data_IF_737122191020
#
_entry.id   IF_737122191020
#
_cell.length_a   1.000
_cell.length_b   1.000
_cell.length_c   1.000
_cell.angle_alpha   90.00
_cell.angle_beta   90.00
_cell.angle_gamma   90.00
#
_symmetry.space_group_name_H-M   'P 1'
#
loop_
_entity.id
_entity.type
_entity.pdbx_description
1 polymer ?
#
# COMPACT_ATOMS: atom_id res chain seq x y z
N UNK A 1 -61.80 -59.01 -23.86
CA UNK A 1 -60.21 -58.70 -24.42
C UNK A 1 -59.92 -57.15 -23.28
N UNK A 2 -59.86 -57.08 -21.78
CA UNK A 2 -59.58 -56.51 -21.11
C UNK A 2 -57.97 -56.33 -21.46
N UNK A 3 -57.25 -55.78 -21.35
CA UNK A 3 -56.04 -54.88 -21.41
C UNK A 3 -55.46 -54.42 -19.83
N UNK A 4 -55.04 -55.35 -18.91
CA UNK A 4 -54.71 -55.26 -17.55
C UNK A 4 -52.98 -54.03 -17.71
N UNK A 5 -53.62 -52.65 -17.19
CA UNK A 5 -52.86 -51.82 -17.44
C UNK A 5 -51.66 -52.26 -16.03
N UNK A 6 -50.40 -52.22 -16.28
CA UNK A 6 -49.61 -53.01 -15.51
C UNK A 6 -48.98 -51.35 -14.62
N UNK A 7 -49.58 -51.18 -13.70
CA UNK A 7 -48.89 -50.16 -12.83
C UNK A 7 -47.17 -49.83 -12.99
N UNK A 8 -47.24 -48.38 -13.33
CA UNK A 8 -45.80 -47.74 -13.26
C UNK A 8 -45.37 -47.75 -12.05
N UNK A 9 -45.18 -49.33 -11.17
CA UNK A 9 -44.07 -48.70 -9.91
C UNK A 9 -42.92 -47.97 -10.44
N UNK A 10 -42.79 -47.28 -9.70
CA UNK A 10 -41.68 -46.11 -9.71
C UNK A 10 -40.74 -47.00 -8.43
N UNK A 11 -39.97 -47.75 -8.39
CA UNK A 11 -39.05 -48.05 -7.98
C UNK A 11 -38.33 -47.07 -6.51
N UNK A 12 -38.51 -47.42 -5.17
CA UNK A 12 -37.37 -46.51 -4.46
C UNK A 12 -35.93 -47.07 -5.25
N UNK A 13 -35.30 -45.83 -5.40
CA UNK A 13 -34.31 -45.78 -6.00
C UNK A 13 -33.47 -45.72 -4.12
N UNK A 14 -32.23 -46.02 -4.27
CA UNK A 14 -31.01 -45.96 -3.23
C UNK A 14 -31.03 -44.18 -3.01
N UNK A 15 -31.51 -43.70 -2.25
CA UNK A 15 -30.96 -41.85 -2.19
C UNK A 15 -29.45 -41.87 -2.06
N UNK A 16 -28.63 -42.87 -1.56
CA UNK A 16 -27.12 -42.64 -1.01
C UNK A 16 -26.52 -43.26 -2.21
N UNK A 17 -26.94 -44.28 -3.44
CA UNK A 17 -26.18 -44.15 -4.31
C UNK A 17 -26.34 -43.28 -5.61
N UNK A 18 -27.11 -42.92 -5.83
CA UNK A 18 -27.94 -41.61 -6.63
C UNK A 18 -27.41 -40.65 -6.42
N UNK A 19 -27.25 -40.00 -4.73
CA UNK A 19 -26.68 -39.09 -4.45
C UNK A 19 -25.22 -38.72 -4.26
N UNK A 20 -24.65 -39.99 -4.29
CA UNK A 20 -23.35 -40.14 -4.36
C UNK A 20 -22.36 -39.88 -6.29
N UNK A 21 -23.79 -40.40 -6.82
CA UNK A 21 -23.43 -40.27 -8.20
C UNK A 21 -23.48 -38.88 -8.78
N UNK A 22 -24.80 -38.25 -8.31
CA UNK A 22 -25.10 -36.68 -8.65
C UNK A 22 -23.60 -36.08 -8.07
N UNK A 23 -23.27 -36.20 -7.07
CA UNK A 23 -22.29 -35.42 -6.28
C UNK A 23 -21.15 -35.51 -7.11
N UNK A 24 -20.58 -36.43 -7.71
CA UNK A 24 -19.35 -36.40 -8.37
C UNK A 24 -19.59 -36.09 -9.84
N UNK A 25 -20.37 -36.65 -10.63
CA UNK A 25 -20.72 -36.51 -11.79
C UNK A 25 -21.03 -34.23 -11.63
N UNK A 26 -21.24 -33.65 -10.18
CA UNK A 26 -21.36 -31.91 -10.21
C UNK A 26 -19.93 -31.81 -9.89
N UNK A 27 -19.27 -32.45 -9.55
CA UNK A 27 -17.52 -31.83 -8.84
C UNK A 27 -16.72 -32.60 -10.03
N UNK A 28 -16.62 -33.50 -10.75
CA UNK A 28 -16.52 -33.10 -12.39
C UNK A 28 -16.39 -32.09 -13.05
N UNK A 29 -17.83 -31.53 -13.56
CA UNK A 29 -18.51 -30.94 -14.00
C UNK A 29 -17.99 -29.49 -13.53
N UNK A 30 -17.64 -29.17 -12.71
CA UNK A 30 -17.30 -27.90 -11.75
C UNK A 30 -15.87 -27.61 -11.67
N UNK A 31 -15.07 -29.08 -11.46
CA UNK A 31 -13.65 -28.99 -11.17
C UNK A 31 -13.56 -28.34 -13.39
N UNK A 32 -13.99 -29.58 -13.73
CA UNK A 32 -13.10 -29.27 -15.58
C UNK A 32 -13.59 -27.48 -15.74
N UNK A 33 -14.51 -26.91 -15.04
CA UNK A 33 -15.12 -25.34 -15.79
C UNK A 33 -14.40 -25.05 -14.78
N UNK A 34 -13.95 -24.89 -13.61
CA UNK A 34 -12.77 -24.16 -12.90
C UNK A 34 -11.55 -24.15 -13.45
N UNK A 35 -11.21 -25.68 -14.06
CA UNK A 35 -10.09 -25.29 -14.86
C UNK A 35 -10.03 -24.33 -16.03
N UNK A 36 -10.56 -24.38 -16.43
CA UNK A 36 -10.79 -23.51 -18.18
C UNK A 36 -11.01 -22.07 -17.15
N UNK A 37 -11.40 -21.73 -16.74
CA UNK A 37 -11.53 -20.21 -16.05
C UNK A 37 -10.25 -19.90 -14.93
N UNK A 38 -9.59 -20.85 -14.20
CA UNK A 38 -8.54 -20.61 -14.19
C UNK A 38 -7.01 -20.30 -14.88
N UNK A 39 -7.47 -21.41 -16.25
CA UNK A 39 -5.96 -20.84 -17.51
C UNK A 39 -6.21 -19.18 -17.54
N UNK A 40 -7.27 -18.89 -17.70
CA UNK A 40 -7.12 -17.35 -17.94
C UNK A 40 -6.76 -16.42 -17.02
N UNK A 41 -7.18 -16.79 -15.40
CA UNK A 41 -7.38 -15.69 -14.73
C UNK A 41 -6.22 -16.08 -13.70
N UNK A 42 -5.11 -17.26 -13.78
CA UNK A 42 -4.47 -17.26 -13.22
C UNK A 42 -2.98 -17.88 -14.06
N UNK A 43 -3.27 -18.88 -14.65
CA UNK A 43 -2.29 -19.25 -15.45
C UNK A 43 -1.87 -18.49 -16.23
N UNK A 44 -2.23 -17.98 -17.07
CA UNK A 44 -1.99 -16.41 -18.42
C UNK A 44 -1.61 -15.93 -17.24
N UNK A 45 -1.49 -14.66 -16.98
CA UNK A 45 -0.96 -13.84 -15.61
C UNK A 45 0.55 -14.62 -15.10
N UNK A 46 0.23 -15.43 -14.05
CA UNK A 46 1.31 -15.99 -13.72
C UNK A 46 2.60 -16.43 -14.95
N UNK A 47 2.38 -17.28 -15.87
CA UNK A 47 3.61 -17.07 -17.03
C UNK A 47 3.91 -16.15 -17.60
N UNK A 48 3.25 -15.07 -17.36
CA UNK A 48 3.93 -13.93 -17.64
C UNK A 48 4.47 -13.26 -16.81
N UNK A 49 4.00 -13.35 -15.50
CA UNK A 49 5.63 -12.96 -14.32
C UNK A 49 6.26 -13.61 -14.28
N UNK A 50 6.27 -15.01 -14.31
CA UNK A 50 7.61 -15.59 -14.28
C UNK A 50 8.37 -15.65 -16.03
N UNK A 51 8.10 -15.13 -17.17
CA UNK A 51 8.72 -14.79 -18.01
C UNK A 51 8.96 -13.04 -17.98
N UNK A 52 8.33 -12.36 -17.07
CA UNK A 52 9.03 -11.41 -17.22
C UNK A 52 10.62 -10.73 -16.98
N UNK A 53 10.92 -11.95 -16.33
CA UNK A 53 12.74 -10.74 -16.14
C UNK A 53 12.59 -10.15 -15.58
N UNK A 54 12.06 -9.53 -14.30
CA UNK A 54 11.97 -8.71 -13.12
C UNK A 54 12.49 -9.80 -11.89
N UNK A 55 13.76 -8.90 -11.63
CA UNK A 55 14.36 -8.97 -10.42
C UNK A 55 13.83 -9.45 -9.31
N UNK A 56 13.73 -11.09 -8.66
CA UNK A 56 12.48 -10.41 -7.00
C UNK A 56 12.80 -10.18 -5.85
N UNK A 57 14.25 -9.19 -6.08
CA UNK A 57 15.00 -8.32 -5.14
C UNK A 57 14.43 -7.25 -5.02
N UNK A 58 13.22 -6.62 -4.17
CA UNK A 58 13.10 -4.97 -4.76
C UNK A 58 14.03 -4.01 -4.22
N UNK A 59 14.04 -3.17 -5.36
CA UNK A 59 14.96 -1.59 -4.79
C UNK A 59 14.32 -0.70 -4.48
N UNK A 60 15.05 0.23 -3.93
CA UNK A 60 14.78 1.85 -3.68
C UNK A 60 13.78 2.70 -5.08
N UNK A 61 12.80 3.07 -5.63
CA UNK A 61 12.34 4.11 -6.83
C UNK A 61 11.66 5.04 -6.14
N UNK A 62 12.27 6.06 -6.54
CA UNK A 62 11.94 7.26 -5.95
C UNK A 62 11.28 8.48 -7.65
N UNK A 63 9.90 8.55 -7.66
CA UNK A 63 9.12 9.13 -8.13
C UNK A 63 9.67 10.85 -8.80
N UNK A 64 9.52 10.90 -9.66
CA UNK A 64 10.31 12.45 -10.03
C UNK A 64 9.19 13.15 -11.00
N UNK A 65 8.15 12.67 -11.75
CA UNK A 65 7.53 13.28 -12.25
C UNK A 65 6.20 12.78 -11.61
N UNK A 66 4.81 12.93 -11.72
CA UNK A 66 3.77 12.80 -12.13
C UNK A 66 3.01 13.38 -12.19
N UNK A 67 2.35 13.21 -13.30
CA UNK A 67 0.76 14.31 -14.17
C UNK A 67 -0.14 13.21 -14.39
N UNK A 68 -0.77 13.58 -14.68
CA UNK A 68 -2.58 13.69 -14.74
C UNK A 68 -2.96 13.86 -15.84
N UNK A 69 -3.37 13.00 -17.03
CA UNK A 69 -3.96 13.42 -18.37
C UNK A 69 -4.94 12.50 -18.55
N UNK A 70 -5.64 13.46 -19.80
CA UNK A 70 -7.17 12.85 -19.88
C UNK A 70 -7.28 11.94 -20.98
N UNK A 71 -6.31 11.72 -21.56
CA UNK A 71 -6.20 10.94 -22.80
C UNK A 71 -4.73 10.29 -23.11
N UNK A 72 -4.93 8.81 -22.83
CA UNK A 72 -3.31 8.64 -22.40
C UNK A 72 -2.91 6.91 -23.27
N UNK A 73 -1.75 7.24 -23.90
CA UNK A 73 -1.12 5.88 -24.46
C UNK A 73 -0.93 4.66 -23.23
N UNK A 74 -0.63 5.12 -21.96
CA UNK A 74 -0.01 4.56 -21.05
C UNK A 74 -0.38 4.97 -19.32
N UNK A 75 -0.81 4.76 -18.57
CA UNK A 75 -1.62 5.00 -16.97
C UNK A 75 -0.25 3.79 -16.47
N UNK A 76 0.24 4.66 -15.23
CA UNK A 76 0.57 3.97 -13.99
C UNK A 76 0.06 3.36 -13.09
N UNK A 77 -1.89 3.35 -13.32
CA UNK A 77 -2.83 2.17 -12.89
C UNK A 77 -4.14 3.09 -13.42
N UNK A 78 -4.44 1.57 -13.69
CA UNK A 78 -5.84 1.61 -14.33
C UNK A 78 -7.11 0.99 -13.37
N UNK A 79 -8.41 1.48 -13.66
CA UNK A 79 -9.28 0.13 -12.94
C UNK A 79 -9.40 -0.03 -14.06
N UNK A 80 -10.21 -1.30 -13.75
CA UNK A 80 -10.85 -2.38 -14.58
C UNK A 80 -10.02 -2.88 -16.42
N UNK A 81 -8.63 -3.67 -15.79
CA UNK A 81 -8.00 -4.44 -16.82
C UNK A 81 -8.25 -4.36 -18.53
N UNK A 82 -9.60 -4.47 -18.48
CA UNK A 82 -10.29 -5.10 -19.70
C UNK A 82 -10.82 -4.10 -20.49
N UNK A 83 -10.74 -2.77 -20.18
CA UNK A 83 -10.84 -1.60 -21.18
C UNK A 83 -9.65 -0.86 -20.99
N UNK A 84 -9.11 -0.17 -22.00
CA UNK A 84 -8.36 0.92 -21.86
C UNK A 84 -9.18 2.32 -21.02
N UNK A 85 -8.24 2.63 -20.06
CA UNK A 85 -7.72 3.66 -19.19
C UNK A 85 -8.81 5.23 -19.93
N UNK A 86 -9.93 5.30 -19.73
CA UNK A 86 -10.48 6.84 -20.60
C UNK A 86 -10.48 7.99 -19.22
N UNK A 87 -10.00 9.73 -19.10
CA UNK A 87 -10.14 10.06 -18.32
C UNK A 87 -9.29 10.31 -17.01
N UNK A 88 -9.05 9.38 -16.19
CA UNK A 88 -8.13 9.50 -14.99
C UNK A 88 -6.94 8.59 -15.45
N UNK A 89 -5.89 8.78 -15.99
CA UNK A 89 -4.55 8.51 -15.93
C UNK A 89 -3.18 8.95 -15.19
N UNK A 90 -3.03 8.71 -14.36
CA UNK A 90 -1.65 9.45 -13.57
C UNK A 90 -0.96 8.31 -14.09
N UNK A 91 0.57 9.20 -14.96
CA UNK A 91 1.87 8.74 -15.32
C UNK A 91 2.96 9.50 -14.28
N UNK A 92 3.08 8.25 -14.09
CA UNK A 92 4.11 8.57 -12.74
C UNK A 92 5.99 7.60 -13.25
N UNK A 93 6.28 8.66 -13.30
CA UNK A 93 7.87 8.43 -13.47
C UNK A 93 8.91 8.15 -12.22
N UNK A 94 9.97 6.94 -12.03
CA UNK A 94 10.39 6.99 -11.14
C UNK A 94 11.61 6.84 -12.01
N UNK A 95 12.54 7.63 -10.90
CA UNK A 95 14.04 7.32 -10.61
C UNK A 95 14.63 5.29 -9.94
N UNK A 96 15.24 4.68 -10.57
CA UNK A 96 15.40 3.21 -9.97
C UNK A 96 16.71 3.22 -9.38
N UNK A 97 17.55 2.95 -7.98
CA UNK A 97 18.65 2.90 -7.04
C UNK A 97 18.72 2.04 -6.52
N UNK A 98 19.15 1.23 -6.05
CA UNK A 98 19.93 0.51 -5.17
C UNK A 98 19.58 1.48 -4.01
N UNK A 99 19.29 0.65 -2.64
CA UNK A 99 19.13 0.46 -1.11
C UNK A 99 20.47 1.26 -0.80
N UNK A 100 20.33 2.79 0.27
CA UNK A 100 21.55 3.27 0.77
C UNK A 100 21.97 2.78 1.89
N UNK A 101 22.21 3.38 2.87
CA UNK A 101 22.94 3.09 3.93
C UNK A 101 22.00 3.37 4.97
N UNK A 102 21.42 1.99 5.80
CA UNK A 102 20.97 1.41 7.30
C UNK A 102 22.23 1.80 8.71
N UNK A 103 21.59 2.83 9.20
CA UNK A 103 22.31 3.56 10.23
C UNK A 103 21.68 3.24 11.89
N UNK A 104 22.58 3.34 12.44
CA UNK A 104 23.12 3.26 13.98
C UNK A 104 23.79 4.53 14.58
N UNK A 105 22.29 5.68 15.11
CA UNK A 105 22.89 6.50 16.04
C UNK A 105 22.44 6.16 17.52
N UNK A 106 23.83 5.98 17.63
CA UNK A 106 23.16 5.98 19.24
C UNK A 106 23.86 7.27 20.70
N UNK A 107 23.72 7.04 21.85
CA UNK A 107 23.49 7.97 22.55
C UNK A 107 23.07 9.29 22.49
N UNK A 108 21.52 9.43 22.13
CA UNK A 108 21.24 9.93 21.47
C UNK A 108 19.98 10.90 22.39
N UNK A 109 19.83 12.29 22.50
CA UNK A 109 18.83 13.09 23.14
C UNK A 109 18.41 14.34 22.62
N UNK A 110 17.44 14.85 23.31
CA UNK A 110 16.98 15.73 22.73
C UNK A 110 15.94 15.99 21.12
N UNK A 111 15.39 14.53 21.01
CA UNK A 111 14.82 14.16 19.97
C UNK A 111 13.55 15.15 19.46
N UNK A 112 13.09 15.46 18.66
CA UNK A 112 12.07 16.22 17.96
C UNK A 112 11.99 16.20 16.77
N UNK A 113 10.78 15.84 16.37
CA UNK A 113 10.45 15.25 15.24
C UNK A 113 9.39 16.49 14.49
N UNK A 114 9.90 16.65 13.46
CA UNK A 114 8.62 18.54 12.90
C UNK A 114 8.27 17.90 11.71
N UNK A 115 6.97 17.68 11.53
CA UNK A 115 6.03 17.44 10.45
C UNK A 115 5.60 18.78 9.22
N UNK A 116 6.17 18.82 8.22
CA UNK A 116 6.17 19.42 7.21
C UNK A 116 5.16 19.23 6.45
N UNK A 117 3.75 18.94 6.48
CA UNK A 117 2.92 18.70 5.89
C UNK A 117 2.70 19.05 4.51
N UNK A 118 2.49 18.20 3.30
CA UNK A 118 2.12 19.43 1.85
C UNK A 118 0.64 19.78 2.35
N UNK A 119 0.22 21.20 1.66
CA UNK A 119 -0.62 22.48 1.81
C UNK A 119 -1.69 21.76 1.22
N UNK A 120 -2.35 21.18 1.57
CA UNK A 120 -3.98 21.52 0.86
C UNK A 120 -4.64 22.92 1.50
N UNK A 121 -4.91 23.70 0.40
CA UNK A 121 -5.79 24.86 0.63
C UNK A 121 -7.05 24.96 0.71
N UNK A 122 -7.64 23.52 0.43
CA UNK A 122 -9.22 23.28 0.69
C UNK A 122 -9.06 22.92 1.59
N UNK A 123 -8.26 22.27 2.48
CA UNK A 123 -8.71 22.02 4.11
C UNK A 123 -8.78 23.08 5.31
N UNK A 124 -8.32 24.59 4.53
CA UNK A 124 -8.54 25.59 5.22
C UNK A 124 -9.75 26.05 5.81
N UNK A 125 -9.61 26.68 7.02
CA UNK A 125 -11.01 26.95 7.34
C UNK A 125 -11.63 28.26 6.60
N UNK A 126 -12.80 28.51 6.07
CA UNK A 126 -13.18 29.37 5.07
C UNK A 126 -14.14 30.17 6.39
N UNK A 127 -13.37 32.09 6.38
CA UNK A 127 -14.12 32.83 7.41
C UNK A 127 -15.25 33.58 6.33
N UNK A 128 -16.94 33.63 6.95
CA UNK A 128 -17.73 34.15 6.02
C UNK A 128 -17.84 35.80 6.27
N UNK A 129 -17.23 36.61 5.72
CA UNK A 129 -17.39 37.89 6.14
C UNK A 129 -18.59 38.89 5.95
N UNK A 130 -19.33 38.24 4.67
CA UNK A 130 -21.17 38.43 5.19
C UNK A 130 -21.49 38.76 6.29
N UNK A 131 -21.07 37.41 6.97
CA UNK A 131 -21.43 37.65 8.28
C UNK A 131 -20.62 38.80 9.53
N UNK A 132 -21.61 39.64 9.26
CA UNK A 132 -20.40 41.21 10.16
C UNK A 132 -19.63 41.29 10.80
N UNK A 133 -19.36 40.00 11.43
CA UNK A 133 -18.38 40.25 12.69
C UNK A 133 -17.29 39.10 12.78
N UNK A 134 -17.57 38.09 11.36
CA UNK A 134 -16.54 37.05 11.34
C UNK A 134 -15.39 37.49 11.02
N UNK A 135 -14.86 38.46 10.40
CA UNK A 135 -13.73 39.22 9.35
C UNK A 135 -13.41 40.22 10.28
N UNK A 136 -13.63 40.37 11.51
CA UNK A 136 -12.95 42.37 12.16
C UNK A 136 -11.74 41.76 12.50
N UNK A 137 -11.09 40.74 12.68
CA UNK A 137 -9.93 40.34 13.15
C UNK A 137 -9.30 39.66 12.27
N UNK A 138 -9.30 39.43 11.36
CA UNK A 138 -8.65 39.15 10.03
C UNK A 138 -7.52 39.49 10.21
N UNK A 139 -6.35 38.42 10.42
CA UNK A 139 -4.35 39.20 10.14
C UNK A 139 -3.80 37.73 9.43
N UNK A 140 -3.19 38.48 8.23
CA UNK A 140 -2.37 37.37 7.55
C UNK A 140 -2.74 37.41 6.01
N UNK A 141 -2.30 36.56 5.27
CA UNK A 141 -2.49 36.76 3.80
C UNK A 141 -3.98 36.00 3.33
N UNK A 142 -4.94 36.29 2.90
CA UNK A 142 -6.41 35.65 2.60
C UNK A 142 -6.66 35.33 0.89
N UNK A 143 -7.05 33.99 0.71
CA UNK A 143 -7.59 33.95 -0.32
C UNK A 143 -9.07 33.99 -0.75
N UNK A 144 -9.37 35.29 -0.80
CA UNK A 144 -10.88 35.60 -0.94
C UNK A 144 -12.00 35.19 -2.31
N UNK A 145 -13.29 34.68 -1.75
CA UNK A 145 -14.18 34.42 -3.21
C UNK A 145 -15.00 35.34 -3.18
N UNK A 146 -15.75 35.91 -3.11
CA UNK A 146 -17.37 36.59 -2.49
C UNK A 146 -17.36 36.96 -1.34
N UNK A 147 -16.65 37.69 -0.89
CA UNK A 147 -16.97 37.50 0.84
C UNK A 147 -15.98 36.20 1.71
N UNK A 148 -15.89 35.01 0.91
CA UNK A 148 -15.59 33.96 2.03
C UNK A 148 -13.92 33.71 1.38
N UNK A 149 -12.66 34.10 2.93
CA UNK A 149 -11.84 33.95 2.77
C UNK A 149 -11.71 32.84 3.74
N UNK A 150 -10.18 32.50 3.42
CA UNK A 150 -9.79 31.31 3.95
C UNK A 150 -8.06 32.07 3.88
N UNK A 151 -7.80 31.70 5.34
CA UNK A 151 -6.33 32.49 5.50
C UNK A 151 -5.04 31.30 5.21
N UNK A 152 -4.26 31.86 3.93
CA UNK A 152 -3.20 31.26 4.01
C UNK A 152 -2.25 30.82 4.63
N UNK A 153 -2.02 32.13 5.60
CA UNK A 153 -1.11 32.19 6.50
C UNK A 153 -0.94 31.17 7.49
N UNK A 154 -2.01 30.51 7.96
CA UNK A 154 -1.83 29.33 8.43
C UNK A 154 -1.11 28.60 8.36
N UNK A 155 -0.77 28.05 6.88
CA UNK A 155 -0.31 26.52 6.18
C UNK A 155 0.85 27.09 5.07
N UNK A 156 1.29 28.39 4.76
CA UNK A 156 1.87 28.63 3.94
C UNK A 156 3.02 30.29 3.84
N UNK A 157 4.18 30.31 4.19
CA UNK A 157 4.79 31.39 4.31
C UNK A 157 5.03 32.10 2.85
N UNK A 158 3.96 33.08 2.86
CA UNK A 158 3.88 33.94 1.27
C UNK A 158 5.06 34.79 1.27
N UNK A 159 5.16 35.05 0.07
CA UNK A 159 6.60 36.49 -0.12
C UNK A 159 5.52 37.33 -1.42
N UNK A 160 4.73 38.10 -0.85
CA UNK A 160 4.18 39.07 -1.48
C UNK A 160 4.62 40.59 -1.35
N UNK A 161 3.80 41.37 -2.32
CA UNK A 161 4.06 42.67 -1.83
C UNK A 161 2.54 43.48 -2.26
N UNK A 162 2.22 43.95 -1.12
CA UNK A 162 0.25 44.64 -0.94
C UNK A 162 0.60 45.96 -1.38
N UNK A 163 0.28 46.17 -2.76
CA UNK A 163 0.58 47.43 -3.87
C UNK A 163 -1.25 47.56 -4.28
N UNK A 164 -1.88 46.95 -3.57
CA UNK A 164 -3.44 46.97 -4.24
C UNK A 164 -4.20 48.14 -3.34
N UNK A 165 -5.92 47.69 -4.19
CA UNK A 165 -6.58 48.58 -3.11
C UNK A 165 -6.48 48.19 -1.92
N UNK A 166 -6.69 49.31 -0.78
CA UNK A 166 -7.12 48.78 0.87
C UNK A 166 -8.49 48.83 0.95
N UNK A 167 -9.26 47.37 1.39
CA UNK A 167 -10.50 47.06 1.51
C UNK A 167 -10.57 46.39 3.08
N UNK A 168 -11.72 47.32 3.70
CA UNK A 168 -12.41 47.11 5.31
C UNK A 168 -13.22 46.15 5.06
N UNK A 169 -12.51 44.92 5.92
CA UNK A 169 -13.15 43.71 5.43
C UNK A 169 -14.48 43.18 6.63
N UNK A 170 -14.71 44.45 7.60
CA UNK A 170 -16.11 44.62 8.20
C UNK A 170 -17.29 45.41 7.26
N UNK A 171 -16.56 46.47 6.73
CA UNK A 171 -17.58 47.29 5.75
C UNK A 171 -17.92 46.82 4.38
N UNK A 172 -16.69 46.74 3.64
CA UNK A 172 -16.58 46.30 2.24
C UNK A 172 -16.38 44.77 1.76
N UNK A 173 -17.60 44.03 2.18
CA UNK A 173 -17.26 42.21 2.31
C UNK A 173 -16.72 41.88 0.95
N UNK A 174 -18.52 42.71 0.28
CA UNK A 174 -18.41 41.90 -1.14
C UNK A 174 -17.52 42.09 -2.29
N UNK A 175 -15.99 43.21 -1.83
CA UNK A 175 -15.06 44.12 -2.74
C UNK A 175 -13.78 43.12 -2.00
N UNK A 176 -14.01 41.71 -1.57
CA UNK A 176 -12.88 40.86 -1.20
C UNK A 176 -13.14 39.67 -1.85
N UNK A 177 -12.68 40.29 -3.24
CA UNK A 177 -12.34 38.98 -4.44
C UNK A 177 -10.75 38.81 -5.00
N UNK A 178 -10.29 37.79 -4.46
CA UNK A 178 -8.74 37.54 -4.66
C UNK A 178 -8.21 37.19 -3.50
N UNK A 179 -6.56 37.61 -3.89
CA UNK A 179 -5.92 37.76 -2.69
C UNK A 179 -5.44 38.83 -2.06
N UNK A 180 -5.54 39.30 -0.40
CA UNK A 180 -5.75 40.08 0.50
C UNK A 180 -4.58 39.94 1.55
N UNK A 181 -3.95 40.94 2.11
CA UNK A 181 -2.90 40.99 2.93
C UNK A 181 -3.75 41.94 4.09
N UNK A 182 -3.98 41.00 5.39
CA UNK A 182 -5.09 41.65 6.32
C UNK A 182 -4.29 42.00 7.60
N UNK A 183 -4.29 43.58 8.47
CA UNK A 183 -3.95 43.90 9.07
C UNK A 183 -4.78 43.85 10.31
N UNK A 184 -5.77 42.96 10.96
CA UNK A 184 -7.13 43.73 11.76
C UNK A 184 -7.89 45.05 11.25
N UNK A 185 -8.95 44.21 10.33
CA UNK A 185 -9.67 44.00 9.58
C UNK A 185 -8.91 45.17 7.90
N UNK A 186 -8.03 45.57 7.95
CA UNK A 186 -7.52 46.45 7.06
C UNK A 186 -6.85 45.37 5.79
N UNK A 187 -7.64 45.46 4.85
CA UNK A 187 -7.59 43.87 3.34
C UNK A 187 -6.34 44.64 2.22
N UNK A 188 -5.78 44.78 2.35
CA UNK A 188 -5.14 45.56 1.20
C UNK A 188 -4.47 44.17 -0.18
N UNK A 189 -5.37 44.45 -1.33
CA UNK A 189 -5.01 43.64 -2.75
C UNK A 189 -4.04 43.09 -2.93
N UNK A 190 -3.60 41.59 -2.87
CA UNK A 190 -2.20 41.65 -3.67
C UNK A 190 -2.30 41.67 -5.27
N UNK A 191 -1.97 41.74 -5.73
CA UNK A 191 -2.11 42.15 -7.48
C UNK A 191 -1.26 41.45 -8.54
N UNK A 192 0.15 41.22 -7.73
CA UNK A 192 0.97 40.72 -8.92
C UNK A 192 1.00 39.03 -8.00
N UNK A 193 1.25 38.22 -9.34
CA UNK A 193 1.47 36.77 -8.69
C UNK A 193 2.85 36.69 -7.63
N UNK A 194 2.63 36.02 -6.91
CA UNK A 194 3.79 35.74 -6.16
C UNK A 194 3.73 34.45 -5.30
N UNK A 195 4.85 34.27 -4.73
CA UNK A 195 5.40 33.12 -4.40
C UNK A 195 5.30 32.45 -3.23
N UNK A 196 4.36 31.51 -2.33
CA UNK A 196 4.75 30.48 -1.18
C UNK A 196 5.54 29.77 -0.89
N UNK A 197 6.55 29.57 0.06
CA UNK A 197 6.82 28.56 0.93
C UNK A 197 5.94 28.07 1.67
N UNK A 198 6.21 26.33 1.94
CA UNK A 198 5.81 25.47 2.93
C UNK A 198 6.11 26.02 4.57
N UNK A 199 4.99 26.73 5.15
CA UNK A 199 4.77 27.08 6.67
C UNK A 199 5.09 25.73 7.42
N UNK A 200 6.39 25.52 7.49
CA UNK A 200 7.11 24.34 9.27
C UNK A 200 7.37 25.63 10.10
N UNK A 201 6.95 24.80 11.49
CA UNK A 201 7.13 25.81 12.63
C UNK A 201 8.66 25.50 13.38
N UNK A 202 9.41 26.49 13.65
CA UNK A 202 10.57 26.26 14.16
C UNK A 202 11.13 24.39 14.61
N UNK A 203 11.94 24.58 13.38
CA UNK A 203 12.75 23.52 13.60
C UNK A 203 13.81 23.35 14.78
N UNK A 204 14.00 22.87 16.16
CA UNK A 204 14.83 23.20 16.95
C UNK A 204 16.17 23.09 16.53
N UNK A 205 17.66 23.78 16.32
CA UNK A 205 18.62 23.87 16.05
C UNK A 205 19.81 23.96 17.57
N UNK A 206 18.51 24.31 18.63
CA UNK A 206 19.99 24.14 20.08
C UNK A 206 20.25 23.42 20.56
N UNK A 207 21.96 22.99 20.52
CA UNK A 207 23.13 22.28 20.74
C UNK A 207 22.26 20.66 20.27
N UNK A 208 21.64 20.60 18.87
CA UNK A 208 21.48 19.38 17.86
C UNK A 208 22.81 19.29 16.83
N UNK A 209 22.84 18.08 17.01
CA UNK A 209 24.15 17.82 15.90
C UNK A 209 23.96 16.87 14.64
N UNK A 210 22.70 15.87 15.08
CA UNK A 210 22.09 15.13 13.55
C UNK A 210 20.78 15.96 13.42
N UNK A 211 20.58 15.70 11.84
CA UNK A 211 19.61 15.96 11.14
C UNK A 211 18.96 14.85 9.96
N UNK A 212 18.11 14.31 10.11
CA UNK A 212 16.99 13.12 8.90
C UNK A 212 15.93 13.99 8.81
N UNK A 213 16.27 13.81 7.41
CA UNK A 213 15.12 13.74 6.78
C UNK A 213 14.42 12.71 5.98
N UNK A 214 12.71 12.96 6.65
CA UNK A 214 12.11 11.41 6.24
C UNK A 214 10.69 11.89 5.47
N UNK A 215 10.47 11.48 4.13
CA UNK A 215 9.65 12.24 3.48
C UNK A 215 9.33 13.71 4.25
N UNK A 216 8.58 14.26 4.63
CA UNK A 216 8.26 15.78 4.59
C UNK A 216 8.00 16.01 6.20
N UNK A 217 9.16 15.23 6.61
CA UNK A 217 9.58 14.98 8.21
C UNK A 217 10.66 15.58 8.75
N UNK A 218 11.38 16.30 9.34
CA UNK A 218 12.53 16.41 9.43
C UNK A 218 12.77 15.99 11.36
N UNK A 219 13.63 14.86 11.20
CA UNK A 219 14.00 14.78 12.79
C UNK A 219 15.56 14.98 13.23
N UNK A 220 15.07 15.34 14.21
CA UNK A 220 16.70 16.36 15.10
C UNK A 220 16.96 15.83 16.48
N UNK A 221 18.28 15.11 16.43
CA UNK A 221 18.56 14.83 17.65
C UNK A 221 20.30 15.21 18.34
N UNK A 222 20.75 15.29 19.30
CA UNK A 222 22.00 15.33 19.70
C UNK A 222 21.97 13.39 19.95
N UNK A 223 23.11 13.31 19.31
CA UNK A 223 23.86 12.05 19.28
C UNK A 223 25.52 12.04 19.49
N UNK A 224 25.81 11.11 19.96
CA UNK A 224 27.14 10.81 20.14
C UNK A 224 28.25 10.24 18.94
N UNK A 225 27.92 9.08 18.22
CA UNK A 225 27.95 8.77 17.27
C UNK A 225 27.36 8.24 16.09
N UNK A 226 28.12 7.94 14.83
CA UNK A 226 26.79 7.10 13.64
C UNK A 226 27.53 5.68 13.21
N UNK A 227 26.83 4.80 13.37
CA UNK A 227 27.53 3.57 12.67
C UNK A 227 26.85 2.94 11.59
N UNK A 228 27.22 2.23 10.47
CA UNK A 228 26.92 2.38 9.19
C UNK A 228 26.88 0.81 9.35
N UNK A 229 25.62 -0.18 9.35
CA UNK A 229 25.43 -1.66 9.00
C UNK A 229 25.69 -1.96 7.36
N UNK A 230 25.57 -1.50 6.53
CA UNK A 230 26.16 -2.03 5.23
C UNK A 230 27.11 -1.36 4.27
N UNK A 231 27.64 -1.59 3.35
CA UNK A 231 28.00 -0.98 2.62
C UNK A 231 27.78 -0.65 1.69
N UNK A 232 27.88 0.57 0.87
CA UNK A 232 27.28 0.29 -0.59
C UNK A 232 28.21 0.22 -1.65
N UNK A 233 28.13 -0.32 -3.01
CA UNK A 233 28.63 -1.05 -4.31
C UNK A 233 27.83 -0.05 -4.90
N UNK A 234 27.64 1.53 -5.36
CA UNK A 234 27.03 2.14 -6.44
C UNK A 234 25.64 1.54 -7.17
N UNK A 235 25.83 0.78 -8.38
CA UNK A 235 24.32 0.56 -9.18
C UNK A 235 24.64 -1.41 -8.58
N UNK A 236 25.49 -1.66 -8.01
CA UNK A 236 25.38 -3.11 -7.66
C UNK A 236 25.08 -3.16 -6.49
N UNK A 237 24.67 -4.56 -5.61
CA UNK A 237 24.52 -4.85 -4.72
C UNK A 237 25.23 -4.24 -3.34
N UNK A 238 24.79 -3.79 -2.36
CA UNK A 238 25.42 -3.24 -1.25
C UNK A 238 25.59 -4.80 -0.33
N UNK A 239 26.77 -4.60 0.61
CA UNK A 239 27.20 -5.61 1.65
C UNK A 239 26.85 -5.76 3.04
N UNK A 240 26.03 -6.07 3.26
CA UNK A 240 25.84 -5.92 4.95
C UNK A 240 27.42 -6.58 5.40
N UNK A 241 27.52 -5.89 7.02
CA UNK A 241 28.35 -5.91 7.55
C UNK A 241 28.39 -6.98 8.89
N UNK A 242 29.04 -7.29 9.09
CA UNK A 242 29.27 -8.23 10.39
C UNK A 242 29.74 -7.49 11.89
N UNK A 243 30.41 -6.55 11.26
CA UNK A 243 30.26 -5.54 12.50
C UNK A 243 30.42 -4.37 12.01
N UNK A 244 29.43 -3.30 12.62
CA UNK A 244 28.96 -2.08 12.24
C UNK A 244 30.70 -0.93 12.11
N UNK A 245 30.49 -0.41 11.40
CA UNK A 245 31.76 0.92 11.13
C UNK A 245 31.10 2.06 11.48
N UNK A 246 32.09 2.65 12.30
CA UNK A 246 31.60 3.87 12.69
C UNK A 246 32.00 5.17 11.62
N UNK A 247 31.50 5.73 11.42
CA UNK A 247 30.85 6.89 10.22
C UNK A 247 31.54 8.19 10.90
N UNK A 248 30.94 8.69 12.03
CA UNK A 248 30.97 9.85 12.45
C UNK A 248 31.24 10.14 14.08
N UNK A 249 31.42 10.72 14.41
CA UNK A 249 31.77 10.88 16.30
C UNK A 249 31.74 12.32 16.54
N UNK A 250 30.82 12.61 17.60
CA UNK A 250 31.05 13.86 18.30
C UNK A 250 31.96 14.39 19.48
N UNK A 251 32.87 14.69 18.69
CA UNK A 251 34.28 15.00 19.65
C UNK A 251 34.06 16.07 19.93
N UNK A 252 33.65 17.32 19.51
CA UNK A 252 33.89 18.33 19.71
C UNK A 252 32.61 19.55 19.54
N UNK A 253 31.64 18.94 19.53
CA UNK A 253 30.34 19.40 19.01
C UNK A 253 30.15 20.65 18.13
N UNK A 254 31.33 20.52 17.20
CA UNK A 254 31.68 21.13 16.33
C UNK A 254 31.00 20.56 14.45
N UNK A 255 30.57 19.50 14.38
CA UNK A 255 30.21 18.45 13.28
C UNK A 255 28.77 18.22 13.26
N UNK A 256 28.01 18.75 12.72
CA UNK A 256 26.32 17.81 12.67
C UNK A 256 26.63 17.13 11.56
N UNK A 257 25.58 16.10 11.38
CA UNK A 257 25.28 15.48 10.51
C UNK A 257 23.93 15.32 9.86
N UNK A 258 24.03 15.67 8.46
CA UNK A 258 22.56 16.04 7.41
C UNK A 258 22.72 14.33 7.04
N UNK A 259 21.69 13.63 6.47
CA UNK A 259 20.78 12.73 5.68
C UNK A 259 19.35 12.41 5.66
N UNK A 260 19.13 11.75 4.34
CA UNK A 260 17.87 11.48 4.18
C UNK A 260 17.84 10.26 4.16
N UNK A 261 16.59 9.56 4.71
CA UNK A 261 16.75 8.44 5.17
C UNK A 261 14.94 8.02 4.95
N UNK A 262 14.54 6.91 4.47
CA UNK A 262 13.64 6.45 4.05
C UNK A 262 12.51 5.50 5.72
N UNK A 263 13.32 5.33 6.16
CA UNK A 263 12.59 5.00 7.58
C UNK A 263 13.73 5.27 8.74
N UNK A 264 12.95 6.22 9.90
CA UNK A 264 13.59 6.56 11.11
C UNK A 264 12.72 6.11 12.10
N UNK A 265 13.35 5.05 13.07
CA UNK A 265 12.66 5.12 14.39
C UNK A 265 13.61 5.24 15.94
N UNK A 266 13.30 5.80 16.60
CA UNK A 266 13.82 6.19 17.58
C UNK A 266 13.70 4.97 18.72
N UNK A 267 14.36 4.30 19.82
CA UNK A 267 14.42 3.31 20.84
C UNK A 267 14.93 3.50 21.57
N UNK A 268 14.51 4.36 22.54
CA UNK A 268 15.48 5.24 23.86
C UNK A 268 16.53 6.04 23.42
N UNK A 269 17.63 5.84 23.48
CA UNK A 269 18.42 6.89 23.22
C UNK A 269 19.39 6.03 22.19
N UNK A 270 19.01 5.61 20.79
CA UNK A 270 19.53 4.22 19.85
C UNK A 270 18.44 5.31 18.77
N UNK A 271 18.95 5.82 17.41
CA UNK A 271 17.91 5.80 16.49
C UNK A 271 18.68 4.74 15.60
N UNK A 272 17.67 4.35 15.00
CA UNK A 272 17.66 2.93 14.06
C UNK A 272 17.01 3.86 12.53
N UNK A 273 17.75 3.71 11.32
CA UNK A 273 17.28 4.28 9.97
C UNK A 273 18.12 3.36 8.67
N UNK A 274 16.43 3.16 8.13
CA UNK A 274 16.79 2.27 7.19
C UNK A 274 17.05 3.60 5.91
N UNK A 275 17.67 2.82 4.84
CA UNK A 275 17.82 3.78 2.95
C UNK A 275 18.48 4.69 3.40
N UNK A 276 19.32 5.51 4.21
CA UNK A 276 19.70 6.44 4.31
C UNK A 276 20.79 7.19 2.98
N UNK A 277 20.37 8.24 2.73
CA UNK A 277 21.30 8.70 1.28
C UNK A 277 21.47 10.36 1.45
N UNK A 278 22.92 11.11 0.74
CA UNK A 278 23.36 12.43 0.93
C UNK A 278 23.60 12.33 2.16
N UNK A 279 24.62 11.40 2.69
CA UNK A 279 25.10 11.72 4.11
C UNK A 279 26.11 12.93 3.94
N UNK A 280 25.81 14.12 4.36
CA UNK A 280 26.52 15.47 4.97
C UNK A 280 27.39 15.51 6.13
N UNK A 281 28.63 16.52 6.22
CA UNK A 281 28.80 17.09 7.38
C UNK A 281 28.94 18.40 7.34
N UNK A 282 28.05 19.29 8.15
CA UNK A 282 27.89 20.40 8.14
C UNK A 282 28.48 21.03 10.17
N UNK A 283 29.36 22.05 9.70
CA UNK A 283 29.69 23.19 10.85
C UNK A 283 28.75 23.32 11.61
N UNK A 284 28.64 22.94 12.81
CA UNK A 284 27.61 23.25 14.44
C UNK A 284 27.28 25.20 14.37
N UNK A 285 28.89 25.73 14.16
CA UNK A 285 28.71 27.19 13.98
C UNK A 285 27.86 27.75 12.90
N UNK A 286 27.51 27.25 12.02
CA UNK A 286 27.03 27.61 10.11
C UNK A 286 25.12 27.75 10.93
N UNK A 287 24.96 26.40 12.02
CA UNK A 287 23.65 26.40 12.21
C UNK A 287 22.81 27.87 13.09
N UNK A 288 21.81 28.34 11.83
CA UNK A 288 21.52 29.61 13.13
C UNK A 288 20.59 28.29 14.60
N UNK A 289 20.60 29.62 15.60
CA UNK A 289 20.26 29.63 16.85
C UNK A 289 19.10 30.13 16.96
N UNK A 290 18.23 29.94 18.13
CA UNK A 290 17.82 28.34 18.45
C UNK A 290 16.44 28.01 17.44
N UNK A 291 16.16 28.56 16.55
CA UNK A 291 15.57 28.01 15.70
C UNK A 291 15.47 28.35 14.32
N UNK A 292 15.29 27.12 13.41
CA UNK A 292 15.45 27.30 12.00
C UNK A 292 14.18 26.98 10.72
N UNK A 293 13.72 27.86 10.10
CA UNK A 293 12.96 27.72 9.46
C UNK A 293 13.16 26.88 8.22
N UNK A 294 12.17 26.11 7.58
CA UNK A 294 12.62 25.02 6.53
C UNK A 294 13.17 25.04 5.24
N UNK A 295 13.19 27.10 4.80
CA UNK A 295 13.91 27.07 3.62
C UNK A 295 15.52 27.17 3.52
N UNK A 296 15.72 27.88 5.07
CA UNK A 296 16.96 28.09 5.47
C UNK A 296 17.84 26.44 5.52
N UNK A 297 16.93 25.52 6.23
CA UNK A 297 17.27 24.32 6.58
C UNK A 297 17.59 23.08 5.20
N UNK A 298 16.33 23.79 4.30
CA UNK A 298 16.82 23.01 2.49
C UNK A 298 17.97 23.62 1.92
N UNK A 299 18.35 25.02 2.41
CA UNK A 299 19.59 25.74 1.87
C UNK A 299 20.83 25.01 2.61
N UNK A 300 20.52 25.34 3.59
CA UNK A 300 21.76 24.90 4.41
C UNK A 300 22.41 23.06 3.75
N UNK A 301 21.36 22.19 4.15
CA UNK A 301 21.07 21.00 2.88
C UNK A 301 21.93 21.06 1.62
N UNK A 302 21.46 21.47 0.77
CA UNK A 302 21.81 22.08 -0.48
C UNK A 302 23.19 22.14 -0.67
N UNK A 303 23.50 22.92 0.20
CA UNK A 303 25.09 23.68 0.52
C UNK A 303 25.84 22.57 0.74
N UNK A 304 25.18 21.21 1.89
CA UNK A 304 26.13 20.60 2.64
C UNK A 304 26.39 19.37 1.40
N UNK A 305 25.99 19.35 0.06
CA UNK A 305 26.09 18.42 -0.35
C UNK A 305 27.33 18.20 -1.20
N UNK A 306 27.78 19.17 -0.88
CA UNK A 306 29.42 19.30 -1.38
C UNK A 306 30.44 19.02 -0.61
N UNK A 307 30.30 18.57 0.82
CA UNK A 307 31.03 17.92 1.83
C UNK A 307 30.37 16.48 2.16
N UNK A 308 30.62 15.43 1.73
CA UNK A 308 30.13 14.21 2.40
C UNK A 308 31.22 13.98 2.88
N UNK A 309 30.21 12.69 4.15
CA UNK A 309 30.65 12.16 5.07
C UNK A 309 31.69 11.10 4.33
N UNK A 310 31.31 10.72 3.66
CA UNK A 310 32.38 9.28 2.86
C UNK A 310 32.41 9.81 0.83
N UNK A 311 33.58 10.41 1.22
CA UNK A 311 33.88 10.61 -0.91
C UNK A 311 34.33 9.87 -1.37
N UNK A 312 34.32 8.60 -1.10
CA UNK A 312 34.18 7.46 -1.91
C UNK A 312 32.63 6.38 -2.36
N UNK A 313 31.88 7.15 -1.35
CA UNK A 313 30.31 6.81 -1.21
C UNK A 313 30.07 5.38 -1.23
N UNK A 314 30.92 4.90 -0.33
CA UNK A 314 30.65 3.53 0.28
C UNK A 314 29.57 3.29 1.46
N UNK A 315 29.96 4.56 2.15
CA UNK A 315 29.01 4.77 3.36
C UNK A 315 28.01 5.95 3.46
N UNK A 316 26.97 6.24 3.74
CA UNK A 316 26.05 7.52 3.29
C UNK A 316 26.03 7.71 1.69
N UNK A 317 26.08 6.93 0.57
CA UNK A 317 26.19 6.89 -0.53
C UNK A 317 25.36 8.76 -0.69
N UNK A 318 26.09 9.45 -1.82
CA UNK A 318 24.85 10.46 -2.67
C UNK A 318 23.98 9.66 -3.34
N UNK A 319 22.54 10.04 -3.55
CA UNK A 319 21.65 9.18 -4.14
C UNK A 319 21.91 9.20 -6.15
N UNK A 320 23.08 9.90 -6.20
CA UNK A 320 23.63 9.92 -8.13
C UNK A 320 24.26 8.68 -8.39
N UNK A 321 25.05 7.86 -7.20
CA UNK A 321 25.83 6.99 -7.18
C UNK A 321 25.18 5.67 -7.16
N UNK A 322 24.23 5.44 -6.46
CA UNK A 322 23.28 4.29 -6.33
C UNK A 322 22.50 4.08 -7.53
N UNK A 323 21.92 4.97 -8.28
CA UNK A 323 20.94 5.53 -9.63
C UNK A 323 21.64 4.34 -10.78
N UNK A 324 20.39 3.35 -10.92
CA UNK A 324 20.60 1.85 -12.12
C UNK A 324 19.80 2.98 -13.37
N UNK A 325 18.46 3.49 -12.53
CA UNK A 325 17.80 4.25 -14.04
C UNK A 325 17.51 5.28 -13.61
N UNK A 326 17.65 6.53 -14.94
CA UNK A 326 17.36 7.70 -14.14
C UNK A 326 15.50 8.15 -14.74
N UNK A 327 14.79 7.66 -15.33
CA UNK A 327 13.33 7.75 -15.69
C UNK A 327 13.16 6.44 -16.35
N UNK A 328 11.98 5.67 -15.24
CA UNK A 328 11.40 4.77 -15.47
C UNK A 328 9.90 4.60 -15.85
N UNK A 329 9.20 4.29 -16.27
CA UNK A 329 6.88 4.02 -15.66
C UNK A 329 6.93 3.56 -15.07
N UNK A 330 6.44 3.72 -13.90
CA UNK A 330 5.72 2.92 -12.67
C UNK A 330 4.90 2.71 -13.01
N UNK A 331 4.64 0.80 -12.76
CA UNK A 331 3.35 0.77 -13.12
C UNK A 331 2.93 -0.27 -11.66
N UNK A 332 1.41 -0.41 -11.37
CA UNK A 332 1.17 -0.64 -10.05
C UNK A 332 1.26 -2.13 -10.01
N UNK A 333 1.33 -2.57 -11.29
CA UNK A 333 1.71 -4.15 -11.36
C UNK A 333 2.16 -4.21 -12.80
N UNK A 334 2.57 -5.55 -13.20
CA UNK A 334 2.98 -6.12 -14.87
C UNK A 334 1.94 -5.03 -16.04
N UNK A 335 0.75 -5.35 -15.77
CA UNK A 335 -0.52 -4.92 -16.51
C UNK A 335 -1.06 -3.53 -16.63
N UNK A 336 -0.61 -2.39 -15.64
CA UNK A 336 -0.59 -1.19 -15.12
C UNK A 336 -2.11 -0.97 -14.75
N UNK A 337 -2.77 -2.19 -14.23
CA UNK A 337 -3.95 -2.32 -13.97
C UNK A 337 -4.53 -2.70 -12.06
N UNK A 338 -6.02 -2.48 -11.90
CA UNK A 338 -6.46 -3.24 -10.98
C UNK A 338 -7.99 -3.54 -11.64
N UNK A 339 -8.72 -4.78 -11.13
CA UNK A 339 -9.98 -5.49 -11.39
C UNK A 339 -10.91 -4.77 -10.34
N UNK A 340 -10.92 -3.68 -9.68
CA UNK A 340 -11.77 -2.85 -8.46
C UNK A 340 -11.99 -1.92 -8.60
N UNK A 341 -12.96 -1.22 -8.92
CA UNK A 341 -13.71 0.31 -8.29
C UNK A 341 -13.42 0.76 -6.87
N UNK A 342 -12.24 0.04 -6.23
CA UNK A 342 -12.03 0.67 -5.04
C UNK A 342 -11.72 2.01 -4.64
N UNK A 343 -11.48 2.41 -5.64
CA UNK A 343 -10.30 3.79 -5.82
C UNK A 343 -8.76 3.24 -5.67
N UNK A 344 -7.97 1.92 -5.66
CA UNK A 344 -6.85 2.15 -5.53
C UNK A 344 -5.76 2.92 -6.60
N UNK A 345 -6.46 2.63 -7.66
CA UNK A 345 -5.58 4.08 -8.27
C UNK A 345 -5.24 5.20 -7.77
N UNK A 346 -6.42 6.20 -6.98
CA UNK A 346 -6.43 7.09 -6.08
C UNK A 346 -5.26 7.20 -5.35
N UNK A 347 -5.64 5.90 -4.09
CA UNK A 347 -4.57 5.65 -3.42
C UNK A 347 -3.02 5.43 -3.70
N UNK A 348 -3.20 4.49 -5.21
CA UNK A 348 -1.67 4.59 -5.49
C UNK A 348 -1.02 5.62 -6.00
N UNK A 349 -1.87 6.84 -6.49
CA UNK A 349 -1.29 8.35 -6.67
C UNK A 349 -0.77 8.92 -5.67
N UNK A 350 -1.76 8.80 -4.96
CA UNK A 350 -1.23 9.60 -3.63
C UNK A 350 -0.13 8.84 -2.75
N UNK A 351 0.29 8.17 -2.49
CA UNK A 351 1.05 6.83 -1.83
C UNK A 351 2.44 7.27 -2.60
N UNK A 352 2.60 7.22 -3.99
CA UNK A 352 3.48 6.94 -5.08
C UNK A 352 3.54 8.42 -5.81
N UNK A 353 2.88 9.21 -6.06
CA UNK A 353 2.82 10.24 -6.81
C UNK A 353 3.03 11.59 -6.99
N UNK A 354 4.02 11.52 -5.75
CA UNK A 354 4.63 12.81 -4.84
C UNK A 354 6.00 13.13 -5.70
N UNK A 355 6.35 13.66 -6.63
CA UNK A 355 7.41 14.29 -7.41
C UNK A 355 8.19 15.29 -6.69
N UNK A 356 7.74 16.09 -5.22
CA UNK A 356 8.44 16.55 -4.92
C UNK A 356 8.87 18.33 -5.55
N UNK A 357 7.46 18.42 -6.31
CA UNK A 357 6.98 20.25 -6.27
C UNK A 357 6.47 20.57 -4.87
N UNK A 358 6.89 21.75 -5.22
CA UNK A 358 6.23 23.14 -4.12
C UNK A 358 7.28 22.57 -2.73
N UNK A 359 8.44 22.29 -2.77
CA UNK A 359 9.39 21.74 -1.71
C UNK A 359 8.57 20.85 -0.80
N UNK A 360 8.28 19.90 -1.66
CA UNK A 360 7.60 18.53 -1.28
C UNK A 360 8.94 17.36 -1.23
N UNK A 361 7.91 16.42 -0.38
CA UNK A 361 9.10 14.66 -0.34
C UNK A 361 8.87 14.45 -1.42
N UNK A 362 9.80 14.14 -2.26
CA UNK A 362 9.68 12.73 -3.43
C UNK A 362 9.13 11.72 -2.83
N UNK A 363 8.08 10.83 -3.25
CA UNK A 363 7.83 9.63 -2.95
C UNK A 363 8.90 8.55 -2.87
N UNK A 364 9.09 7.70 -2.14
CA UNK A 364 9.97 6.55 -2.23
C UNK A 364 9.16 5.43 -1.78
N UNK A 365 9.60 4.26 -2.58
CA UNK A 365 8.96 2.66 -2.21
C UNK A 365 9.75 1.74 -2.98
N UNK A 366 9.72 0.64 -2.18
CA UNK A 366 9.86 -0.25 -2.62
C UNK A 366 9.36 -0.89 -4.17
N UNK A 367 10.35 -1.20 -5.44
CA UNK A 367 9.91 -1.86 -6.78
C UNK A 367 10.36 -2.48 -6.60
N UNK A 368 10.40 -3.00 -8.13
CA UNK A 368 11.14 -4.12 -9.08
C UNK A 368 11.54 -3.52 -10.44
N UNK A 369 12.38 -4.26 -10.66
CA UNK A 369 12.75 -3.75 -11.93
C UNK A 369 13.39 -5.00 -12.78
N UNK A 370 13.72 -4.80 -14.36
CA UNK A 370 14.34 -5.52 -15.23
C UNK A 370 15.68 -5.12 -15.35
N UNK A 371 16.68 -5.66 -15.34
CA UNK A 371 18.44 -5.64 -15.34
C UNK A 371 18.50 -4.76 -17.00
N UNK A 372 18.30 -5.00 -17.94
CA UNK A 372 18.97 -4.83 -18.82
C UNK A 372 17.73 -3.78 -19.48
N UNK A 373 16.58 -3.61 -18.93
CA UNK A 373 15.47 -2.57 -19.83
C UNK A 373 14.80 -2.08 -18.33
N UNK A 374 14.64 -0.98 -18.90
CA UNK A 374 14.47 0.97 -18.35
C UNK A 374 13.46 1.14 -18.31
N UNK A 375 12.41 0.59 -19.45
CA UNK A 375 11.17 0.97 -19.97
C UNK A 375 10.18 1.59 -19.04
N UNK A 376 10.28 0.61 -17.81
CA UNK A 376 9.07 0.11 -16.62
C UNK A 376 9.80 -0.35 -15.66
N UNK A 377 9.48 0.43 -14.43
CA UNK A 377 9.24 -0.93 -13.27
C UNK A 377 8.19 -1.05 -12.48
N UNK A 378 7.49 -2.18 -11.54
CA UNK A 378 6.67 -2.41 -11.03
C UNK A 378 6.93 -2.28 -9.48
N UNK A 379 5.82 -1.69 -8.72
CA UNK A 379 5.74 -1.37 -7.58
C UNK A 379 5.40 -2.60 -6.55
N UNK A 380 4.31 -3.45 -6.78
CA UNK A 380 3.83 -4.70 -6.60
C UNK A 380 3.92 -5.70 -7.20
N UNK A 381 5.21 -7.08 -7.15
CA UNK A 381 5.57 -8.17 -7.91
C UNK A 381 6.14 -9.11 -6.54
N UNK A 382 5.57 -10.20 -6.65
CA UNK A 382 5.67 -11.16 -5.89
C UNK A 382 5.52 -12.42 -6.58
N UNK A 383 7.00 -13.23 -6.95
CA UNK A 383 7.11 -14.94 -7.09
C UNK A 383 6.57 -15.58 -6.67
N UNK A 384 6.97 -15.78 -5.26
CA UNK A 384 6.73 -17.21 -4.58
C UNK A 384 4.80 -16.68 -4.39
N UNK A 385 4.21 -15.42 -4.04
CA UNK A 385 2.99 -15.85 -3.70
C UNK A 385 2.04 -15.94 -5.42
N UNK A 386 3.14 -15.54 -6.78
CA UNK A 386 2.34 -16.42 -7.64
C UNK A 386 2.20 -17.41 -7.98
N UNK A 387 3.65 -17.78 -7.61
CA UNK A 387 3.69 -19.71 -7.56
C UNK A 387 2.85 -20.39 -6.34
N UNK A 388 2.69 -20.03 -5.44
CA UNK A 388 1.60 -20.90 -4.12
C UNK A 388 0.20 -20.86 -5.18
N UNK A 389 -0.17 -19.51 -5.34
CA UNK A 389 -1.60 -19.33 -6.05
C UNK A 389 -1.69 -20.23 -7.29
N UNK A 390 -0.62 -20.42 -7.77
CA UNK A 390 -0.98 -21.00 -9.39
C UNK A 390 -1.24 -22.72 -8.96
N UNK A 391 0.04 -23.12 -7.94
CA UNK A 391 -0.06 -24.36 -7.48
C UNK A 391 -1.29 -24.61 -6.88
N UNK A 392 -2.08 -23.54 -5.78
CA UNK A 392 -3.23 -24.19 -4.99
C UNK A 392 -4.25 -24.46 -6.22
N UNK A 393 -4.44 -23.05 -7.56
CA UNK A 393 -5.35 -23.35 -8.31
C UNK A 393 -5.43 -24.18 -9.27
N UNK A 394 -4.00 -25.23 -9.50
CA UNK A 394 -3.94 -26.19 -10.20
C UNK A 394 -4.10 -27.77 -9.48
N UNK A 395 -4.00 -27.73 -8.56
CA UNK A 395 -3.50 -28.86 -7.90
C UNK A 395 -5.12 -29.02 -7.20
N UNK A 396 -6.02 -28.12 -7.11
CA UNK A 396 -6.90 -28.10 -5.88
C UNK A 396 -8.13 -28.51 -6.98
N UNK A 397 -8.62 -28.15 -8.24
CA UNK A 397 -9.40 -28.71 -9.39
C UNK A 397 -9.15 -29.87 -9.97
N UNK A 398 -7.35 -29.88 -9.88
CA UNK A 398 -7.31 -31.90 -10.92
C UNK A 398 -7.72 -32.66 -10.05
N UNK A 399 -7.44 -32.85 -8.67
CA UNK A 399 -7.36 -33.61 -7.44
C UNK A 399 -8.63 -33.84 -7.28
N UNK A 400 -9.54 -33.12 -7.38
CA UNK A 400 -11.09 -33.08 -7.22
C UNK A 400 -11.57 -34.03 -8.43
N UNK A 401 -11.23 -33.48 -9.76
CA UNK A 401 -11.51 -34.15 -10.68
C UNK A 401 -11.02 -35.37 -10.90
N UNK A 402 -9.94 -35.81 -10.35
CA UNK A 402 -8.99 -37.16 -10.46
C UNK A 402 -10.13 -38.24 -9.44
N UNK A 403 -10.66 -37.62 -8.41
CA UNK A 403 -11.02 -38.39 -7.15
C UNK A 403 -12.54 -38.63 -7.63
N UNK A 404 -12.95 -37.30 -8.01
CA UNK A 404 -14.28 -38.00 -8.58
C UNK A 404 -14.87 -38.94 -9.78
N UNK A 405 -13.36 -39.12 -11.16
CA UNK A 405 -13.62 -39.63 -11.96
C UNK A 405 -13.32 -41.26 -11.72
N UNK A 406 -12.40 -41.25 -10.93
CA UNK A 406 -11.88 -42.39 -9.82
C UNK A 406 -13.56 -43.20 -9.43
N UNK A 407 -14.14 -42.39 -8.65
CA UNK A 407 -15.07 -42.84 -7.86
C UNK A 407 -16.29 -43.53 -9.15
N UNK A 408 -16.41 -42.13 -9.85
CA UNK A 408 -17.75 -42.80 -10.75
C UNK A 408 -17.23 -44.33 -11.84
N UNK A 409 -15.41 -44.08 -12.65
CA UNK A 409 -15.43 -45.53 -12.63
C UNK A 409 -16.03 -46.67 -11.99
N UNK A 410 -15.22 -46.29 -10.37
CA UNK A 410 -15.78 -47.97 -9.49
C UNK A 410 -17.21 -47.72 -9.19
N UNK A 411 -17.93 -47.19 -9.24
CA UNK A 411 -19.65 -47.47 -9.06
C UNK A 411 -20.14 -47.51 -10.00
N UNK A 412 -19.83 -47.61 -11.55
CA UNK A 412 -20.10 -47.89 -12.81
C UNK A 412 -19.97 -49.18 -12.77
N UNK A 413 -18.87 -49.84 -12.28
CA UNK A 413 -17.95 -51.00 -12.53
C UNK A 413 -18.57 -51.98 -11.36
N UNK A 414 -19.13 -51.60 -10.04
CA UNK A 414 -19.86 -51.80 -8.70
C UNK A 414 -20.99 -51.86 -9.13
N UNK A 415 -21.97 -51.15 -9.40
CA UNK A 415 -23.09 -51.12 -9.63
C UNK A 415 -24.16 -51.51 -10.83
N UNK A 416 -24.85 -52.90 -10.32
CA UNK A 416 -25.73 -53.44 -11.79
C UNK A 416 -27.04 -52.89 -11.67
N UNK A 417 -27.86 -52.84 -12.13
CA UNK A 417 -29.30 -52.59 -12.52
C UNK A 417 -30.12 -54.07 -13.05
N UNK A 418 -30.23 -54.30 -11.86
CA UNK A 418 -31.09 -55.86 -11.84
C UNK A 418 -32.30 -55.56 -12.68
N UNK A 419 -33.03 -56.70 -13.25
CA UNK A 419 -34.43 -56.43 -13.97
C UNK A 419 -35.46 -55.96 -13.00
N UNK A 420 -35.45 -55.72 -11.90
CA UNK A 420 -36.10 -54.93 -11.38
C UNK A 420 -36.40 -53.35 -11.20
N UNK A 421 -34.95 -52.96 -11.87
CA UNK A 421 -35.03 -51.62 -11.99
C UNK A 421 -34.55 -50.89 -10.89
N UNK A 422 -34.05 -51.66 -9.63
CA UNK A 422 -33.45 -51.39 -9.01
C UNK A 422 -31.83 -51.45 -8.70
N UNK A 423 -30.53 -50.66 -8.36
CA UNK A 423 -29.73 -50.42 -8.48
C UNK A 423 -29.33 -51.36 -7.30
N UNK A 424 -28.43 -52.05 -7.41
CA UNK A 424 -28.10 -53.22 -6.44
C UNK A 424 -26.07 -53.02 -6.60
N UNK A 425 -25.71 -52.87 -5.45
CA UNK A 425 -24.26 -52.94 -5.71
C UNK A 425 -23.37 -54.28 -5.18
N UNK A 426 -22.66 -54.72 -6.78
CA UNK A 426 -22.17 -56.17 -6.76
C UNK A 426 -21.47 -56.32 -5.55
N UNK A 427 -20.80 -55.83 -5.08
CA UNK A 427 -19.67 -56.60 -3.82
C UNK A 427 -19.98 -55.63 -2.69
N UNK A 428 -21.34 -55.25 -2.42
CA UNK A 428 -21.54 -55.00 -1.18
C UNK A 428 -22.25 -56.13 -0.30
N UNK A 429 -22.37 -57.01 -1.30
CA UNK A 429 -23.68 -58.06 -0.59
C UNK A 429 -22.69 -58.82 0.27
N UNK A 430 -21.27 -59.27 0.24
CA UNK A 430 -20.55 -60.00 0.93
C UNK A 430 -20.33 -59.86 2.06
N UNK A 431 -19.92 -58.54 2.71
CA UNK A 431 -20.10 -57.99 4.12
C UNK A 431 -20.88 -58.23 5.45
N UNK A 432 -22.22 -59.01 4.40
CA UNK A 432 -23.29 -58.42 5.77
C UNK A 432 -23.31 -60.02 6.14
N UNK A 433 -22.59 -61.15 5.71
CA UNK A 433 -23.16 -62.71 5.94
C UNK A 433 -22.41 -62.70 7.50
N UNK A 434 -21.59 -61.60 7.87
CA UNK A 434 -20.52 -61.91 9.01
C UNK A 434 -21.18 -62.13 10.36
N UNK A 435 -22.63 -61.32 10.34
CA UNK A 435 -23.24 -60.64 12.01
C UNK A 435 -24.17 -60.94 12.48
N UNK A 436 -24.69 -62.36 11.62
CA UNK A 436 -25.95 -62.69 11.69
C UNK A 436 -26.66 -63.60 12.54
N UNK A 437 -24.90 -64.49 13.61
CA UNK A 437 -25.25 -65.59 13.99
C UNK A 437 -24.95 -65.63 15.10
N UNK A 438 -25.54 -64.99 16.13
CA UNK A 438 -25.90 -65.33 17.47
C UNK A 438 -26.92 -65.03 18.53
N UNK A 439 -27.59 -65.54 19.10
CA UNK A 439 -28.60 -64.70 19.81
C UNK A 439 -30.19 -65.00 19.57
N UNK A 440 -31.01 -66.02 19.35
CA UNK A 440 -32.02 -66.02 19.48
C UNK A 440 -32.99 -66.41 20.87
N UNK A 441 -33.69 -66.03 21.25
CA UNK A 441 -34.79 -66.59 22.04
C UNK A 441 -35.42 -65.65 22.60
N UNK A 442 -36.61 -65.51 23.33
CA UNK A 442 -37.77 -65.34 24.46
C UNK A 442 -38.06 -64.11 24.35
N UNK A 443 -39.68 -63.75 23.73
CA UNK A 443 -40.72 -63.87 24.57
C UNK A 443 -41.52 -62.31 24.88
N UNK A 444 -42.80 -62.12 24.03
CA UNK A 444 -43.44 -61.58 24.41
C UNK A 444 -44.22 -61.11 25.80
N UNK A 445 -44.14 -59.77 26.54
CA UNK A 445 -45.96 -59.36 27.05
C UNK A 445 -45.87 -58.26 27.53
N UNK A 446 -46.84 -57.21 27.15
CA UNK A 446 -47.66 -56.16 27.51
C UNK A 446 -47.01 -55.38 28.71
N UNK A 447 -47.52 -54.01 28.33
CA UNK A 447 -47.59 -53.46 29.68
C UNK A 447 -47.27 -51.49 29.53
N UNK A 448 -47.90 -50.47 29.06
CA UNK A 448 -48.71 -49.40 29.98
C UNK A 448 -47.63 -48.26 30.08
N UNK A 449 -48.32 -47.40 29.15
CA UNK A 449 -48.03 -45.82 30.30
C UNK A 449 -47.15 -45.22 30.89
N UNK A 450 -46.68 -44.48 30.28
CA UNK A 450 -46.88 -42.73 31.50
C UNK A 450 -46.11 -41.50 30.56
N UNK A 451 -46.48 -40.97 30.25
CA UNK A 451 -45.90 -39.21 30.24
C UNK A 451 -45.40 -38.44 31.45
N UNK A 452 -44.39 -37.91 31.15
CA UNK A 452 -43.63 -36.94 31.92
C UNK A 452 -42.67 -36.07 30.91
N UNK A 453 -43.39 -34.52 30.91
CA UNK A 453 -43.28 -33.69 31.00
C UNK A 453 -41.96 -32.80 31.35
N UNK A 454 -41.17 -32.38 30.97
CA UNK A 454 -40.37 -31.00 31.83
C UNK A 454 -39.93 -30.03 30.98
N UNK A 455 -39.91 -28.75 31.16
CA UNK A 455 -38.92 -27.80 30.14
C UNK A 455 -38.14 -27.02 31.03
N UNK A 456 -37.15 -26.39 29.85
CA UNK A 456 -36.29 -25.32 30.21
C UNK A 456 -35.05 -25.55 29.34
N UNK A 457 -35.24 -24.65 28.46
CA UNK A 457 -34.60 -23.18 28.18
C UNK A 457 -33.18 -23.27 28.36
N UNK A 458 -31.83 -22.75 27.85
CA UNK A 458 -31.82 -21.42 26.74
C UNK A 458 -30.85 -21.23 25.42
N UNK A 459 -31.52 -20.73 24.49
CA UNK A 459 -30.70 -19.59 23.45
C UNK A 459 -29.53 -19.74 22.59
N UNK A 460 -29.82 -20.29 21.65
CA UNK A 460 -29.70 -18.85 20.59
C UNK A 460 -28.06 -18.78 19.95
N UNK A 461 -28.09 -19.19 19.32
CA UNK A 461 -27.30 -17.90 17.81
C UNK A 461 -27.23 -17.04 17.63
N UNK A 462 -26.32 -16.64 17.33
CA UNK A 462 -25.35 -15.11 16.41
C UNK A 462 -24.68 -15.85 15.81
N UNK A 463 -25.47 -15.43 14.24
CA UNK A 463 -24.57 -14.72 13.06
C UNK A 463 -23.77 -13.54 13.25
N UNK A 464 -22.58 -13.88 12.94
CA UNK A 464 -22.08 -12.57 12.05
C UNK A 464 -20.65 -13.50 10.99
#
# INVERSE_FOLDING_TARGET
MGRKFKSRSIPEQDRRICGGICFCQFTIVISCVSLVYLTVAIYMPSHRAFNAGIDPEPVMCQTVNATLVNYCAWASCGEWCLTKTTGFCPQIHATVRRNGTDLILENCTKFATVSCPQVNLLKLKRYNCNNGSECGSLTGVFNCSLGHCANMSELVLCHHKADGIIVDSEKDNMKLNGFFDCQNSRCTKIKRPFSCDRYCPRINSNNINVYLIQDDSIITAKCSRALALNKANGNLHGTRLDSPVKIWEDVSNDTAIFASCFAVNSDGNIIRTEDCVNGTLVDSASMPGPWINLTTFLNLYDKSLGKPVDPTNAYLPSQRSLTIYNTSRLYINLEGCVNTLRGECRDFLQTHGRDGDNQTAQSRYPCFHKRNDSSFVVARFDLNKTRTELLIATIVPSVLFIISFLTLVIITRSVQVGDDTKMRCRYCTERQVREGEDEGLVQASSGSTTQANSTATEIRSMAL
#
